data_IF_070514678442
#
_entry.id   IF_070514678442
#
_cell.length_a   1.000
_cell.length_b   1.000
_cell.length_c   1.000
_cell.angle_alpha   90.00
_cell.angle_beta   90.00
_cell.angle_gamma   90.00
#
_symmetry.space_group_name_H-M   'P 1'
#
loop_
_entity.id
_entity.type
_entity.pdbx_description
1 polymer ?
#
# COMPACT_ATOMS: atom_id res chain seq x y z
N UNK A 1 8.35 -15.53 -14.79
CA UNK A 1 8.04 -14.17 -15.10
C UNK A 1 8.56 -13.29 -14.12
N UNK A 2 9.27 -12.55 -13.74
CA UNK A 2 9.77 -12.05 -12.50
C UNK A 2 9.51 -10.69 -13.43
N UNK A 3 8.47 -10.14 -13.33
CA UNK A 3 8.03 -8.60 -13.39
C UNK A 3 8.67 -7.55 -12.38
N UNK A 4 10.22 -7.40 -12.67
CA UNK A 4 10.70 -5.73 -11.95
C UNK A 4 9.89 -4.78 -12.71
N UNK A 5 9.23 -4.17 -11.24
CA UNK A 5 8.50 -2.47 -11.63
C UNK A 5 9.65 -1.46 -11.86
N UNK A 6 10.22 -1.90 -12.52
CA UNK A 6 11.08 -0.82 -13.24
C UNK A 6 10.38 -0.48 -14.82
N UNK A 7 10.15 0.33 -15.06
CA UNK A 7 10.06 1.21 -16.40
C UNK A 7 8.80 1.30 -16.98
N UNK A 8 7.83 1.91 -16.33
CA UNK A 8 6.33 2.20 -16.66
C UNK A 8 6.43 3.35 -18.54
N UNK A 9 7.94 3.74 -18.43
CA UNK A 9 8.22 4.59 -19.78
C UNK A 9 8.23 4.13 -20.97
N UNK A 10 8.44 2.83 -21.09
CA UNK A 10 8.92 2.00 -22.22
C UNK A 10 7.81 1.09 -22.85
N UNK A 11 6.46 1.28 -22.37
CA UNK A 11 5.40 0.67 -22.67
C UNK A 11 4.29 1.73 -23.30
N UNK A 12 4.76 2.89 -23.14
CA UNK A 12 3.53 4.19 -23.33
C UNK A 12 2.91 4.15 -22.36
N UNK A 13 2.10 4.80 -21.94
CA UNK A 13 0.59 6.34 -20.88
C UNK A 13 -0.54 5.18 -21.44
N UNK A 14 -1.17 4.83 -20.60
CA UNK A 14 -2.55 4.21 -20.60
C UNK A 14 -3.46 6.06 -20.67
N UNK A 15 -4.68 5.79 -20.88
CA UNK A 15 -5.51 7.37 -21.53
C UNK A 15 -5.75 7.26 -19.81
N UNK A 16 -5.90 8.84 -19.81
CA UNK A 16 -6.22 9.26 -18.51
C UNK A 16 -7.72 8.93 -17.47
N UNK A 17 -7.35 8.73 -16.55
CA UNK A 17 -8.80 7.99 -15.88
C UNK A 17 -8.42 6.33 -15.79
N UNK A 18 -7.49 5.74 -16.26
CA UNK A 18 -6.82 4.32 -16.67
C UNK A 18 -6.16 4.17 -15.62
N UNK A 19 -6.01 2.67 -15.55
CA UNK A 19 -4.54 2.23 -14.96
C UNK A 19 -4.11 1.20 -15.59
N UNK A 20 -3.02 0.73 -15.57
CA UNK A 20 -2.66 -0.60 -16.18
C UNK A 20 -1.98 -1.50 -14.96
N UNK A 21 -2.79 -2.70 -14.98
CA UNK A 21 -3.20 -3.36 -13.68
C UNK A 21 -2.40 -4.97 -14.12
N UNK A 22 -2.16 -5.52 -14.97
CA UNK A 22 -1.34 -6.27 -15.00
C UNK A 22 -1.32 -6.78 -16.66
N UNK A 23 -0.89 -7.87 -16.85
CA UNK A 23 -0.03 -8.75 -18.38
C UNK A 23 -0.66 -10.23 -18.11
N UNK A 24 -1.97 -10.71 -18.73
CA UNK A 24 -1.75 -11.99 -18.90
C UNK A 24 -1.27 -12.85 -20.48
N UNK A 25 -1.21 -13.43 -20.31
CA UNK A 25 -0.48 -14.60 -21.62
C UNK A 25 -1.46 -15.98 -21.38
N UNK A 26 -1.99 -16.32 -22.58
CA UNK A 26 -2.84 -17.66 -22.64
C UNK A 26 -1.27 -19.13 -22.79
N UNK A 27 -0.06 -18.59 -22.64
CA UNK A 27 0.88 -19.62 -22.44
C UNK A 27 1.73 -18.85 -21.37
N UNK A 28 2.37 -19.64 -20.60
CA UNK A 28 3.51 -19.12 -19.45
C UNK A 28 4.84 -20.03 -19.73
N UNK A 29 4.66 -21.35 -20.49
CA UNK A 29 5.64 -21.76 -20.86
C UNK A 29 5.58 -22.70 -22.26
N UNK A 30 6.77 -22.76 -22.91
CA UNK A 30 7.06 -23.42 -24.02
C UNK A 30 7.84 -24.18 -23.89
N UNK A 31 7.93 -25.30 -24.83
CA UNK A 31 8.71 -26.12 -25.48
C UNK A 31 10.28 -25.84 -26.21
N UNK A 32 11.02 -26.20 -26.07
CA UNK A 32 11.78 -25.74 -27.31
C UNK A 32 12.93 -26.58 -27.55
N UNK A 33 13.53 -26.76 -28.71
CA UNK A 33 14.31 -28.15 -29.13
C UNK A 33 15.77 -26.96 -30.24
N UNK A 34 16.54 -27.86 -29.56
CA UNK A 34 17.48 -27.04 -30.19
C UNK A 34 19.10 -27.90 -29.95
N UNK A 35 20.41 -27.81 -30.37
CA UNK A 35 21.24 -28.61 -29.54
C UNK A 35 21.79 -28.08 -28.28
N UNK A 36 22.01 -29.06 -26.98
CA UNK A 36 22.38 -28.88 -25.94
C UNK A 36 23.18 -27.89 -25.38
N UNK A 37 23.95 -27.53 -26.10
CA UNK A 37 24.94 -26.91 -25.66
C UNK A 37 24.11 -24.88 -25.12
N UNK A 38 23.10 -24.76 -27.07
CA UNK A 38 22.42 -23.49 -27.05
C UNK A 38 21.05 -23.62 -25.99
N UNK A 39 20.53 -24.97 -25.56
CA UNK A 39 19.42 -24.85 -24.45
C UNK A 39 20.13 -24.57 -23.43
N UNK A 40 21.50 -24.80 -23.05
CA UNK A 40 21.63 -24.54 -21.66
C UNK A 40 22.00 -23.27 -21.56
N UNK A 41 22.05 -22.38 -22.31
CA UNK A 41 21.92 -21.26 -21.89
C UNK A 41 20.20 -19.98 -22.30
N UNK A 42 19.38 -20.57 -22.40
CA UNK A 42 18.49 -20.34 -22.50
C UNK A 42 17.49 -20.74 -21.19
N UNK A 43 17.18 -19.58 -20.59
CA UNK A 43 16.38 -19.83 -19.54
C UNK A 43 14.76 -19.09 -19.40
N UNK A 44 14.81 -18.31 -20.38
CA UNK A 44 13.37 -17.13 -20.37
C UNK A 44 13.80 -16.76 -21.66
N UNK A 45 12.77 -16.74 -22.89
CA UNK A 45 12.28 -16.04 -24.06
C UNK A 45 11.86 -14.61 -23.63
N UNK A 46 12.67 -13.57 -24.14
CA UNK A 46 12.51 -12.04 -23.84
C UNK A 46 12.07 -11.34 -24.94
N UNK A 47 11.03 -10.97 -24.25
CA UNK A 47 10.16 -10.15 -25.37
C UNK A 47 10.17 -8.80 -24.81
N UNK A 48 10.99 -7.95 -25.89
CA UNK A 48 11.08 -6.50 -25.92
C UNK A 48 9.71 -5.65 -25.52
N UNK A 49 9.55 -4.68 -24.28
CA UNK A 49 8.53 -3.60 -24.08
C UNK A 49 7.53 -3.05 -25.07
N UNK A 50 8.59 -2.63 -25.64
CA UNK A 50 7.36 -1.93 -27.18
C UNK A 50 6.95 -2.67 -28.07
N UNK A 51 6.63 -4.26 -28.03
CA UNK A 51 5.73 -4.64 -28.46
C UNK A 51 4.37 -5.36 -27.79
N UNK A 52 4.49 -4.59 -26.25
CA UNK A 52 3.68 -4.46 -25.65
C UNK A 52 3.10 -2.87 -25.45
N UNK A 53 3.00 -2.26 -26.37
CA UNK A 53 2.46 -1.00 -26.41
C UNK A 53 0.93 -0.96 -25.69
N UNK A 54 1.09 0.12 -24.73
CA UNK A 54 -0.38 0.49 -23.97
C UNK A 54 -0.59 1.85 -24.48
N UNK A 55 0.15 3.15 -25.19
CA UNK A 55 -0.27 3.88 -25.35
C UNK A 55 -1.85 4.32 -25.95
N UNK A 56 -2.51 5.21 -25.10
CA UNK A 56 -3.71 5.69 -25.02
C UNK A 56 -4.74 4.98 -24.54
N UNK A 57 -4.71 3.53 -24.42
CA UNK A 57 -5.42 2.27 -24.18
C UNK A 57 -6.25 2.70 -22.64
N UNK A 58 -7.51 3.10 -23.04
CA UNK A 58 -8.80 2.84 -22.23
C UNK A 58 -9.64 1.42 -22.09
N UNK A 59 -9.30 0.36 -22.66
CA UNK A 59 -9.34 -0.77 -22.23
C UNK A 59 -7.95 -1.90 -22.20
N UNK A 60 -8.30 -3.53 -21.99
CA UNK A 60 -8.07 -4.27 -22.28
C UNK A 60 -7.19 -4.94 -23.60
N UNK A 61 -5.87 -4.69 -24.14
CA UNK A 61 -5.43 -4.62 -25.35
C UNK A 61 -4.39 -6.02 -25.68
N UNK A 62 -5.19 -6.94 -26.74
CA UNK A 62 -4.43 -8.00 -26.69
C UNK A 62 -3.51 -7.87 -27.77
N UNK A 63 -2.50 -8.15 -27.91
CA UNK A 63 -1.06 -8.06 -29.06
C UNK A 63 -0.77 -10.01 -28.67
N UNK A 64 -0.60 -10.05 -30.24
CA UNK A 64 -0.10 -11.39 -30.57
C UNK A 64 1.30 -11.28 -30.93
N UNK A 65 2.04 -12.18 -30.22
CA UNK A 65 3.28 -11.91 -30.45
C UNK A 65 3.56 -13.33 -30.89
N UNK A 66 5.06 -13.12 -32.23
CA UNK A 66 5.49 -14.79 -32.86
C UNK A 66 6.94 -14.39 -31.78
N UNK A 67 6.91 -15.80 -30.84
CA UNK A 67 7.58 -15.89 -30.48
C UNK A 67 9.13 -16.60 -31.49
N UNK A 68 9.06 -17.26 -32.56
CA UNK A 68 10.11 -17.62 -33.34
C UNK A 68 11.10 -16.14 -33.35
N UNK A 69 10.86 -15.04 -32.96
CA UNK A 69 11.05 -13.39 -33.19
C UNK A 69 12.26 -13.45 -32.37
N UNK A 70 12.23 -14.04 -31.52
CA UNK A 70 12.71 -13.90 -30.04
C UNK A 70 13.75 -15.27 -29.59
N UNK A 71 13.52 -16.27 -30.08
CA UNK A 71 14.77 -17.40 -30.14
C UNK A 71 15.80 -17.16 -30.84
N UNK A 72 16.93 -17.84 -29.80
CA UNK A 72 18.51 -17.50 -30.43
C UNK A 72 18.31 -18.65 -31.79
N UNK A 73 19.53 -17.86 -32.30
CA UNK A 73 20.05 -19.27 -33.61
C UNK A 73 19.85 -20.30 -33.23
N UNK A 74 19.37 -20.86 -33.73
CA UNK A 74 19.64 -22.65 -33.72
C UNK A 74 18.52 -23.08 -32.84
N UNK A 75 17.86 -22.58 -32.29
CA UNK A 75 16.85 -23.07 -31.43
C UNK A 75 15.09 -22.77 -32.11
N UNK A 76 14.72 -23.77 -31.68
CA UNK A 76 13.09 -23.43 -32.69
C UNK A 76 12.35 -24.33 -31.48
N UNK A 77 11.05 -23.48 -31.45
CA UNK A 77 10.02 -24.49 -30.66
C UNK A 77 9.66 -25.67 -31.02
N UNK A 78 9.09 -26.63 -30.09
CA UNK A 78 8.97 -28.09 -30.13
C UNK A 78 7.40 -28.13 -30.86
N UNK A 79 6.73 -27.18 -30.51
CA UNK A 79 4.96 -26.87 -31.06
C UNK A 79 5.16 -26.06 -32.57
N UNK A 80 4.40 -26.51 -33.55
CA UNK A 80 3.82 -25.69 -34.79
C UNK A 80 3.88 -24.00 -34.02
N UNK A 81 2.91 -24.17 -33.38
CA UNK A 81 2.36 -22.87 -32.91
C UNK A 81 3.20 -21.68 -32.19
N UNK A 82 3.78 -21.06 -32.90
CA UNK A 82 4.89 -20.14 -32.36
C UNK A 82 4.19 -18.59 -31.62
N UNK A 83 2.82 -18.32 -32.00
CA UNK A 83 1.94 -17.24 -31.58
C UNK A 83 1.49 -17.38 -30.48
N UNK A 84 1.97 -16.18 -29.37
CA UNK A 84 0.99 -16.38 -28.39
C UNK A 84 0.00 -15.32 -28.02
N UNK A 85 -0.86 -15.14 -26.89
CA UNK A 85 -1.86 -13.72 -27.20
C UNK A 85 -1.04 -13.32 -25.76
N UNK A 86 -1.03 -12.08 -25.68
CA UNK A 86 -0.96 -11.53 -24.82
C UNK A 86 -2.04 -10.00 -24.07
N UNK A 87 -2.26 -10.51 -23.04
CA UNK A 87 -3.45 -9.34 -22.82
C UNK A 87 -2.83 -8.41 -21.69
N UNK A 88 -2.77 -6.98 -22.25
CA UNK A 88 -2.49 -6.08 -21.10
C UNK A 88 -3.98 -5.64 -20.77
N UNK A 89 -3.90 -5.80 -19.18
CA UNK A 89 -5.17 -5.24 -18.13
C UNK A 89 -5.59 -4.11 -17.91
N UNK A 90 -6.01 -2.82 -18.18
CA UNK A 90 -5.92 -1.58 -18.18
C UNK A 90 -7.50 -1.46 -17.18
N UNK A 91 -7.84 -1.46 -16.25
CA UNK A 91 -9.04 -0.81 -15.92
C UNK A 91 -9.15 0.99 -15.29
N UNK A 92 -10.38 1.35 -15.38
CA UNK A 92 -11.01 2.37 -15.25
C UNK A 92 -10.30 2.52 -13.86
N UNK A 93 -10.34 3.94 -13.43
CA UNK A 93 -9.93 4.59 -12.33
C UNK A 93 -11.61 5.60 -12.06
N UNK A 94 -12.03 4.89 -10.78
CA UNK A 94 -13.13 5.62 -9.94
C UNK A 94 -13.06 6.42 -8.59
N UNK A 95 -13.60 7.51 -8.53
CA UNK A 95 -13.48 8.09 -8.00
C UNK A 95 -14.74 7.74 -6.12
N UNK A 96 -14.55 7.87 -4.92
CA UNK A 96 -15.00 8.06 -4.15
C UNK A 96 -15.39 8.42 -3.06
N UNK A 97 -16.11 9.33 -2.44
CA UNK A 97 -16.06 10.30 -1.34
C UNK A 97 -15.79 9.81 -0.22
N UNK A 98 -14.89 9.70 0.61
CA UNK A 98 -14.73 9.24 2.20
C UNK A 98 -15.04 10.78 2.99
N UNK A 99 -16.11 10.33 4.21
CA UNK A 99 -15.81 11.08 5.48
C UNK A 99 -15.16 10.81 6.44
N UNK A 100 -14.13 11.91 6.51
CA UNK A 100 -12.66 11.84 7.84
C UNK A 100 -13.35 12.68 8.85
N UNK A 101 -13.68 11.96 9.91
CA UNK A 101 -13.57 12.50 11.01
C UNK A 101 -12.36 13.30 11.63
N UNK A 102 -13.07 14.54 11.94
CA UNK A 102 -11.73 16.20 12.16
C UNK A 102 -10.77 15.24 13.79
N UNK A 103 -11.80 14.98 14.14
CA UNK A 103 -10.91 14.20 15.54
C UNK A 103 -10.34 12.84 15.03
N UNK A 104 -9.51 12.48 13.85
CA UNK A 104 -8.79 11.55 13.01
C UNK A 104 -7.51 12.58 12.68
N UNK A 105 -7.57 13.63 12.58
CA UNK A 105 -6.37 14.91 11.72
C UNK A 105 -5.77 14.96 13.16
N UNK A 106 -4.07 14.64 12.76
CA UNK A 106 -3.37 14.79 13.86
C UNK A 106 -2.75 16.44 13.55
N UNK A 107 -2.86 16.99 14.98
CA UNK A 107 -2.58 18.40 14.81
C UNK A 107 -0.86 18.44 15.00
N UNK A 108 -0.18 19.34 14.15
CA UNK A 108 1.26 19.17 14.61
C UNK A 108 2.11 20.81 14.75
N UNK A 109 2.31 20.92 15.54
CA UNK A 109 2.99 21.98 16.20
C UNK A 109 2.27 22.59 17.00
N UNK A 110 1.20 21.68 17.62
CA UNK A 110 0.57 22.49 18.30
C UNK A 110 1.13 23.13 20.35
N UNK A 111 0.91 24.33 20.10
CA UNK A 111 1.18 25.19 21.60
C UNK A 111 0.19 24.51 22.22
N UNK A 112 1.03 24.27 23.61
CA UNK A 112 0.39 24.39 24.77
C UNK A 112 -0.10 25.59 25.21
N UNK A 113 -0.18 26.59 25.08
CA UNK A 113 -0.81 27.90 25.20
C UNK A 113 -1.89 28.13 25.10
N UNK A 114 -2.54 26.99 23.45
CA UNK A 114 -3.93 27.45 22.69
C UNK A 114 -4.41 25.97 22.65
N UNK A 115 -5.82 26.03 22.61
CA UNK A 115 -6.59 25.24 22.31
C UNK A 115 -7.40 25.64 20.75
N UNK A 116 -7.21 24.21 19.95
CA UNK A 116 -7.73 24.18 18.71
C UNK A 116 -8.99 23.27 18.30
N UNK A 117 -9.59 24.11 17.67
CA UNK A 117 -11.04 22.97 17.55
C UNK A 117 -11.18 23.30 16.03
N UNK A 118 -12.05 22.60 15.55
CA UNK A 118 -12.71 22.51 13.96
C UNK A 118 -13.80 22.97 13.92
N UNK A 119 -13.92 23.47 12.55
CA UNK A 119 -15.37 24.33 12.04
C UNK A 119 -16.59 23.00 12.20
N UNK A 120 -16.23 22.00 12.10
CA UNK A 120 -17.14 20.83 11.70
C UNK A 120 -16.34 19.81 12.42
N UNK A 121 -17.61 18.58 12.23
CA UNK A 121 -16.93 17.31 13.09
C UNK A 121 -16.14 16.32 11.77
N UNK A 122 -16.44 16.85 10.55
CA UNK A 122 -15.88 15.94 9.85
C UNK A 122 -15.78 16.33 8.24
N UNK A 123 -14.90 16.00 7.67
CA UNK A 123 -14.44 16.59 6.28
C UNK A 123 -14.31 15.50 4.82
N UNK A 124 -15.39 15.91 3.74
CA UNK A 124 -15.51 14.92 2.84
C UNK A 124 -13.90 14.91 1.67
N UNK A 125 -13.45 13.87 1.27
CA UNK A 125 -12.31 13.51 0.48
C UNK A 125 -12.95 13.02 -0.70
N UNK A 126 -12.36 13.12 -1.54
CA UNK A 126 -12.58 12.74 -2.60
C UNK A 126 -11.66 12.14 -3.36
N UNK A 127 -11.74 10.67 -3.50
CA UNK A 127 -10.24 10.10 -3.56
C UNK A 127 -10.77 9.11 -4.82
N UNK A 128 -9.22 8.74 -5.88
CA UNK A 128 -9.39 8.51 -7.22
C UNK A 128 -8.75 6.88 -6.89
N UNK A 129 -9.27 6.02 -7.57
CA UNK A 129 -8.45 4.65 -7.29
C UNK A 129 -9.22 3.35 -8.14
N UNK A 130 -8.43 2.49 -8.08
CA UNK A 130 -9.21 1.16 -8.63
C UNK A 130 -10.24 0.78 -7.78
N UNK A 131 -11.62 0.11 -8.05
CA UNK A 131 -12.73 0.36 -7.18
C UNK A 131 -12.69 -1.03 -6.38
N UNK A 132 -11.91 -2.06 -6.81
CA UNK A 132 -11.20 -2.61 -5.54
C UNK A 132 -10.51 -2.05 -4.63
N UNK A 133 -9.93 -1.06 -5.00
CA UNK A 133 -8.84 -0.56 -4.03
C UNK A 133 -9.67 0.12 -3.11
N UNK A 134 -10.39 0.83 -3.82
CA UNK A 134 -11.32 2.23 -3.09
C UNK A 134 -12.71 1.65 -2.00
N UNK A 135 -12.67 0.13 -2.34
CA UNK A 135 -13.73 -0.81 -1.57
C UNK A 135 -12.97 -1.03 -0.40
N UNK A 136 -11.97 -0.79 -0.40
CA UNK A 136 -11.10 -1.89 1.17
C UNK A 136 -10.97 -0.58 1.65
N UNK A 137 -10.15 0.48 1.02
CA UNK A 137 -10.46 1.84 2.03
C UNK A 137 -11.25 2.67 3.10
N UNK A 138 -11.02 2.82 4.24
CA UNK A 138 -11.45 3.32 5.24
C UNK A 138 -10.80 4.46 5.59
N UNK A 139 -11.83 5.17 6.50
CA UNK A 139 -11.61 6.47 7.11
C UNK A 139 -10.47 6.05 7.79
N UNK A 140 -9.68 4.74 8.73
CA UNK A 140 -8.92 4.37 9.39
C UNK A 140 -7.28 3.87 8.98
N UNK A 141 -7.38 4.23 7.18
CA UNK A 141 -6.09 4.20 6.82
C UNK A 141 -5.90 5.32 6.18
N UNK A 142 -6.45 6.86 6.25
CA UNK A 142 -6.08 7.78 5.77
C UNK A 142 -5.45 8.61 7.24
N UNK A 143 -4.20 8.54 6.93
CA UNK A 143 -3.64 9.08 7.83
C UNK A 143 -3.47 11.30 7.33
N UNK A 144 -3.66 11.80 8.63
CA UNK A 144 -4.26 13.19 8.31
C UNK A 144 -3.12 14.49 9.14
N UNK A 145 -2.99 15.29 8.50
CA UNK A 145 -2.04 15.74 9.24
C UNK A 145 -2.33 17.33 9.42
N UNK A 146 -2.72 18.64 10.11
CA UNK A 146 -2.73 19.81 9.74
C UNK A 146 -1.71 20.19 10.91
N UNK A 147 -0.97 21.29 10.56
CA UNK A 147 -0.16 22.29 10.85
C UNK A 147 -0.44 23.12 11.65
N UNK A 148 -0.41 23.38 12.90
CA UNK A 148 -1.03 24.98 13.60
C UNK A 148 -0.15 25.48 14.62
N UNK A 149 1.64 25.43 14.14
CA UNK A 149 2.49 25.64 14.24
C UNK A 149 2.94 27.42 14.93
N UNK A 150 1.94 27.77 13.52
CA UNK A 150 2.07 29.62 13.12
C UNK A 150 1.02 30.27 13.78
N UNK A 151 -0.22 29.13 14.23
CA UNK A 151 -1.02 30.25 14.54
C UNK A 151 -1.79 30.08 16.01
N UNK A 152 -1.88 31.66 15.93
CA UNK A 152 -2.71 32.43 17.25
C UNK A 152 -4.01 32.68 17.09
N UNK A 153 -4.66 33.28 18.27
CA UNK A 153 -5.56 32.85 18.63
C UNK A 153 -6.66 33.65 17.67
N UNK A 154 -7.59 33.12 17.02
CA UNK A 154 -8.66 33.46 16.14
C UNK A 154 -9.03 32.54 14.84
N UNK A 155 -9.67 32.28 13.93
CA UNK A 155 -9.91 31.60 12.84
C UNK A 155 -9.21 31.50 11.70
N UNK A 156 -8.42 30.28 11.39
CA UNK A 156 -7.69 30.19 10.32
C UNK A 156 -7.77 29.35 9.22
N UNK A 157 -7.48 29.01 8.34
CA UNK A 157 -7.77 27.82 7.11
C UNK A 157 -6.64 26.71 7.24
N UNK A 158 -7.34 25.74 7.96
CA UNK A 158 -6.38 24.87 7.86
C UNK A 158 -6.33 23.72 6.86
N UNK A 159 -4.74 23.75 6.08
CA UNK A 159 -4.56 22.77 4.94
C UNK A 159 -3.94 21.35 5.65
N UNK A 160 -5.06 20.44 5.33
CA UNK A 160 -5.05 19.29 5.69
C UNK A 160 -4.09 18.42 4.78
N UNK A 161 -2.92 18.24 5.19
CA UNK A 161 -2.04 17.11 4.71
C UNK A 161 -2.14 15.50 4.47
N UNK A 162 -2.35 14.85 3.55
CA UNK A 162 -2.88 13.12 3.58
C UNK A 162 -1.84 12.16 3.15
N UNK A 163 -1.51 11.19 3.92
CA UNK A 163 -0.43 10.43 3.36
C UNK A 163 -1.40 9.29 2.61
N UNK A 164 -1.23 8.88 1.24
CA UNK A 164 -1.77 8.34 0.45
C UNK A 164 -1.52 7.17 -0.37
N UNK A 165 -1.67 5.87 0.12
CA UNK A 165 -0.66 4.98 -0.72
C UNK A 165 -0.91 5.25 -2.30
N UNK A 166 0.26 4.80 -3.03
CA UNK A 166 0.66 4.90 -4.28
C UNK A 166 -0.47 4.59 -5.17
N UNK A 167 -1.53 3.54 -4.80
CA UNK A 167 -3.02 3.12 -5.40
C UNK A 167 -3.56 4.12 -4.94
N UNK A 168 -3.50 5.50 -4.65
CA UNK A 168 -5.15 6.44 -4.60
C UNK A 168 -4.65 7.66 -5.14
N UNK A 169 -5.32 8.60 -5.40
CA UNK A 169 -5.35 10.04 -5.89
C UNK A 169 -6.02 10.84 -5.14
N UNK A 170 -5.81 11.74 -4.20
CA UNK A 170 -6.48 12.94 -3.60
C UNK A 170 -6.76 13.90 -5.00
N UNK A 171 -8.31 13.77 -5.30
CA UNK A 171 -8.91 14.51 -6.59
C UNK A 171 -9.30 16.18 -5.71
N UNK A 172 -10.45 16.06 -4.64
CA UNK A 172 -10.16 16.73 -3.74
C UNK A 172 -11.07 16.83 -2.50
N UNK A 173 -10.75 18.03 -1.47
CA UNK A 173 -11.24 17.87 -0.08
C UNK A 173 -12.11 18.98 0.62
N UNK A 174 -12.78 19.42 1.26
CA UNK A 174 -13.35 20.17 1.60
C UNK A 174 -12.85 21.09 2.66
N UNK A 175 -13.14 22.41 2.42
CA UNK A 175 -12.13 23.57 3.14
C UNK A 175 -12.20 23.12 4.97
N UNK A 176 -11.10 23.60 5.78
CA UNK A 176 -11.58 23.01 7.20
C UNK A 176 -11.05 24.26 7.64
N UNK A 177 -11.59 25.14 8.47
CA UNK A 177 -11.04 25.98 9.62
C UNK A 177 -10.72 25.63 10.71
N UNK A 178 -9.70 26.54 11.38
CA UNK A 178 -9.56 25.97 12.76
C UNK A 178 -9.60 27.55 13.40
N UNK A 179 -10.38 27.02 14.60
CA UNK A 179 -10.57 28.12 15.23
C UNK A 179 -9.35 27.93 16.77
N UNK A 180 -8.28 28.88 16.96
CA UNK A 180 -7.71 28.70 18.16
C UNK A 180 -8.37 30.08 19.16
N UNK A 181 -8.33 29.64 20.50
CA UNK A 181 -8.38 30.27 21.68
C UNK A 181 -7.07 30.43 22.89
N UNK A 182 -7.04 31.25 23.37
CA UNK A 182 -6.09 30.72 24.44
C UNK A 182 -6.51 29.96 25.46
N UNK A 183 -5.80 29.34 25.98
CA UNK A 183 -6.41 28.19 26.55
C UNK A 183 -6.25 29.38 28.38
N UNK A 184 -7.32 28.98 28.84
CA UNK A 184 -7.78 29.47 30.15
C UNK A 184 -6.82 28.18 31.34
N UNK A 185 -6.31 28.77 32.61
CA UNK A 185 -5.82 28.26 33.77
C UNK A 185 -6.74 27.52 34.07
N UNK A 186 -6.98 25.79 33.91
CA UNK A 186 -7.89 25.27 34.40
C UNK A 186 -7.86 23.58 33.53
N UNK A 187 -7.94 24.17 31.86
CA UNK A 187 -7.89 23.22 30.63
C UNK A 187 -6.94 21.68 30.99
N UNK A 188 -7.27 20.57 31.46
CA UNK A 188 -6.79 19.48 31.28
C UNK A 188 -6.47 19.40 29.86
N UNK A 189 -4.75 19.34 29.49
CA UNK A 189 -4.37 18.56 28.11
C UNK A 189 -4.99 16.99 28.16
N UNK A 190 -5.64 16.52 27.17
CA UNK A 190 -5.53 15.18 27.23
C UNK A 190 -4.30 15.04 26.79
N UNK A 191 -3.63 13.93 27.70
CA UNK A 191 -2.49 13.53 26.97
C UNK A 191 -2.41 12.66 25.88
N UNK A 192 -1.19 13.06 25.15
CA UNK A 192 -0.72 11.98 23.99
C UNK A 192 -0.42 10.59 24.24
N UNK A 193 -1.84 9.71 23.51
CA UNK A 193 -1.67 8.38 23.96
C UNK A 193 -0.32 8.42 23.57
N UNK A 194 0.55 7.78 24.49
CA UNK A 194 2.07 6.94 24.24
C UNK A 194 1.65 5.23 23.77
N UNK A 195 1.80 4.89 22.70
CA UNK A 195 2.27 3.91 22.81
C UNK A 195 3.17 3.33 23.52
N UNK A 196 3.23 2.22 24.65
CA UNK A 196 3.88 1.52 25.64
C UNK A 196 4.81 0.54 24.75
N UNK A 197 5.67 0.97 24.33
CA UNK A 197 6.80 0.13 23.67
C UNK A 197 7.20 -0.44 24.96
N UNK A 198 6.66 -1.69 25.36
CA UNK A 198 6.96 -2.92 26.38
C UNK A 198 8.49 -3.12 26.41
N UNK A 199 9.28 -2.82 27.37
CA UNK A 199 10.83 -2.72 27.32
C UNK A 199 10.93 -3.76 28.41
N UNK A 200 10.93 -5.03 28.48
CA UNK A 200 11.10 -6.02 29.56
C UNK A 200 12.34 -5.80 30.47
N UNK A 201 12.64 -4.76 31.03
CA UNK A 201 14.07 -4.67 31.86
C UNK A 201 13.73 -5.95 33.27
N UNK A 202 14.62 -7.25 32.99
CA UNK A 202 15.13 -8.02 34.34
C UNK A 202 15.59 -7.81 35.04
N UNK A 203 15.11 -7.17 36.57
CA UNK A 203 15.87 -7.49 38.03
C UNK A 203 15.98 -7.97 38.97
N UNK A 204 17.06 -8.52 38.42
CA UNK A 204 17.47 -9.51 39.52
C UNK A 204 17.90 -9.11 41.47
N UNK A 205 16.75 -9.80 41.89
CA UNK A 205 17.67 -9.51 43.48
C UNK A 205 17.33 -10.88 44.28
N UNK A 206 18.15 -11.73 44.83
CA UNK A 206 18.15 -12.21 45.83
C UNK A 206 17.79 -11.98 47.01
N UNK A 207 17.56 -13.00 48.13
CA UNK A 207 17.62 -13.18 49.55
C UNK A 207 16.18 -13.62 49.80
N UNK A 208 16.44 -14.93 50.52
CA UNK A 208 16.86 -15.90 51.39
C UNK A 208 15.37 -15.89 52.86
N UNK A 209 15.12 -17.73 52.62
CA UNK A 209 15.42 -18.27 53.80
C UNK A 209 13.98 -18.50 54.05
N UNK A 210 13.21 -19.47 54.83
CA UNK A 210 13.35 -20.33 55.49
C UNK A 210 12.07 -21.57 55.63
N UNK A 211 12.40 -23.13 55.48
CA UNK A 211 12.00 -23.97 56.25
C UNK A 211 10.37 -24.28 56.05
N UNK A 212 10.02 -25.42 56.21
CA UNK A 212 8.87 -26.07 56.28
C UNK A 212 8.78 -27.69 55.88
N UNK A 213 8.90 -28.44 56.24
CA UNK A 213 8.97 -29.81 55.81
C UNK A 213 7.75 -30.56 55.50
N UNK A 214 7.06 -30.91 54.31
CA UNK A 214 6.76 -32.80 54.92
C UNK A 214 6.06 -33.32 54.03
N UNK A 215 6.49 -34.50 53.02
CA UNK A 215 5.63 -35.69 52.81
C UNK A 215 4.32 -35.81 52.30
N UNK A 216 3.94 -36.57 51.39
CA UNK A 216 3.59 -37.78 51.38
C UNK A 216 3.11 -37.99 49.40
N UNK A 217 3.92 -39.00 48.75
CA UNK A 217 3.89 -40.67 48.53
C UNK A 217 2.55 -40.81 47.62
N UNK A 218 2.94 -41.42 46.68
CA UNK A 218 2.31 -42.64 46.22
C UNK A 218 1.69 -42.32 44.99
N UNK A 219 2.84 -42.34 43.46
CA UNK A 219 2.45 -43.53 43.21
C UNK A 219 1.13 -44.32 41.68
N UNK A 220 1.48 -44.69 40.68
CA UNK A 220 1.17 -45.56 39.96
C UNK A 220 0.10 -45.12 39.04
N UNK A 221 0.39 -45.02 37.66
CA UNK A 221 -0.15 -46.57 36.67
C UNK A 221 -1.16 -46.04 35.91
N UNK A 222 -0.58 -46.48 34.68
CA UNK A 222 -0.99 -47.75 33.30
C UNK A 222 -1.74 -47.74 32.16
N UNK A 223 -1.73 -46.92 31.24
CA UNK A 223 -2.44 -47.84 29.93
C UNK A 223 -3.24 -47.74 29.28
N UNK A 224 -3.80 -47.10 28.39
CA UNK A 224 -3.96 -47.60 27.23
C UNK A 224 -3.95 -46.92 25.81
#
# INVERSE_FOLDING_TARGET
>A
LVGSEMCIRDRGRVADGYRFTGIESNVNSVDVVGLKSDLAEINAINIPKSELNMDGASADKEVIIDLNKYLPENVELADSNSKIHVTLKVEPLETRTIELKTSKIRQVGASSRYSYQYDRDAIRLSIKGLQEDLDQLTDDDLEAEVDVSDMGPGTHPGTVTFELGAAYELVSQDDLQIIVHDREPGDTVPAPTQEETGSSTRETTAAESSSGASNHTTAAETSH
#
